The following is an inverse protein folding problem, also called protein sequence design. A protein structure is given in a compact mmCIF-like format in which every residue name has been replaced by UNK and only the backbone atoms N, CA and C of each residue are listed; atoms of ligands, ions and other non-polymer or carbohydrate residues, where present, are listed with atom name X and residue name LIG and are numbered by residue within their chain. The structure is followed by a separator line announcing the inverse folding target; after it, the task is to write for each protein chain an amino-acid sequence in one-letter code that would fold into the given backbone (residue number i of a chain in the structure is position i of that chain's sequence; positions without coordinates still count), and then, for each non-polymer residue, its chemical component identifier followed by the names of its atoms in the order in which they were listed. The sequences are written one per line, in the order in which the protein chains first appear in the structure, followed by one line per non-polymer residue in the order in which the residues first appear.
data_IF_023864063876
#
_entry.id   IF_023864063876
#
_cell.length_a   1.000
_cell.length_b   1.000
_cell.length_c   1.000
_cell.angle_alpha   90.00
_cell.angle_beta   90.00
_cell.angle_gamma   90.00
#
_symmetry.space_group_name_H-M   'P 1'
#
loop_
_entity.id
_entity.type
_entity.pdbx_description
1 polymer ?
#
# COMPACT_ATOMS: atom_id res chain seq x y z
N UNK A 1 8.35 -2.03 -8.23
CA UNK A 1 8.92 -3.40 -7.39
C UNK A 1 7.84 -4.10 -7.07
N UNK A 2 7.02 -3.87 -6.52
CA UNK A 2 5.25 -4.36 -5.56
C UNK A 2 4.68 -4.87 -6.79
N UNK A 3 4.27 -3.83 -7.60
CA UNK A 3 3.74 -3.57 -8.95
C UNK A 3 3.94 -4.97 -9.89
N UNK A 4 5.12 -5.40 -9.98
CA UNK A 4 5.71 -6.32 -10.76
C UNK A 4 6.14 -7.74 -10.38
N UNK A 5 5.95 -8.02 -9.10
CA UNK A 5 5.91 -9.02 -8.30
C UNK A 5 4.25 -9.67 -8.40
N UNK A 6 3.56 -8.91 -8.04
CA UNK A 6 1.77 -9.36 -8.74
C UNK A 6 1.79 -10.46 -9.57
N UNK A 7 1.10 -11.40 -9.39
CA UNK A 7 1.01 -12.35 -10.51
C UNK A 7 -0.07 -12.11 -11.33
N UNK A 8 0.26 -11.69 -12.49
CA UNK A 8 -0.53 -11.53 -13.78
C UNK A 8 -2.24 -12.04 -13.66
N UNK A 9 -1.55 -13.56 -13.84
CA UNK A 9 -2.56 -14.16 -14.06
C UNK A 9 -3.86 -14.16 -13.24
N UNK A 10 -3.32 -13.99 -11.94
CA UNK A 10 -4.19 -13.63 -10.57
C UNK A 10 -5.01 -12.28 -10.91
N UNK A 11 -4.42 -11.36 -11.22
CA UNK A 11 -4.91 -10.32 -11.76
C UNK A 11 -5.97 -9.96 -13.27
N UNK A 12 -5.40 -10.72 -14.05
CA UNK A 12 -6.44 -11.21 -15.27
C UNK A 12 -7.36 -12.04 -14.73
N UNK A 13 -7.57 -13.28 -14.00
CA UNK A 13 -8.46 -13.64 -13.90
C UNK A 13 -9.93 -13.19 -12.93
N UNK A 14 -9.22 -12.12 -12.02
CA UNK A 14 -10.17 -11.55 -10.87
C UNK A 14 -10.48 -10.20 -11.60
N UNK A 15 -9.42 -10.11 -12.81
CA UNK A 15 -10.28 -8.64 -13.18
C UNK A 15 -9.69 -7.66 -12.61
N UNK A 16 -8.99 -7.59 -11.59
CA UNK A 16 -8.33 -6.37 -10.56
C UNK A 16 -7.20 -5.51 -11.71
N UNK A 17 -7.23 -4.43 -11.46
CA UNK A 17 -5.99 -3.78 -11.84
C UNK A 17 -4.87 -3.61 -10.60
N UNK A 18 -3.78 -3.25 -11.08
CA UNK A 18 -2.42 -3.13 -10.38
C UNK A 18 -1.64 -1.67 -10.83
N UNK A 19 -2.16 -0.73 -9.96
CA UNK A 19 -1.55 0.78 -10.50
C UNK A 19 -0.30 1.03 -9.26
N UNK A 20 0.51 1.80 -9.32
CA UNK A 20 1.55 2.35 -8.72
C UNK A 20 1.74 4.12 -9.55
N UNK A 21 1.69 4.96 -8.45
CA UNK A 21 1.73 6.36 -8.77
C UNK A 21 3.31 6.79 -8.57
N UNK A 22 3.77 6.21 -8.21
CA UNK A 22 5.26 7.07 -7.58
C UNK A 22 5.79 7.53 -8.64
N UNK A 23 5.57 7.17 -10.34
CA UNK A 23 6.15 8.22 -11.28
C UNK A 23 5.25 8.73 -12.34
N UNK A 24 3.97 9.12 -11.50
CA UNK A 24 2.68 9.35 -12.06
C UNK A 24 3.38 10.48 -12.18
N UNK A 25 3.43 12.01 -13.31
CA UNK A 25 3.72 13.02 -14.48
C UNK A 25 3.18 13.68 -12.54
N UNK A 26 1.61 13.79 -12.31
CA UNK A 26 1.00 14.73 -11.66
C UNK A 26 1.43 14.57 -10.30
N UNK A 27 2.06 13.02 -9.58
CA UNK A 27 2.18 13.02 -8.30
C UNK A 27 4.15 13.57 -8.57
N UNK A 28 4.61 13.98 -9.18
CA UNK A 28 5.89 14.29 -9.39
C UNK A 28 5.89 15.83 -9.14
N UNK A 29 5.07 16.35 -9.87
CA UNK A 29 4.67 17.74 -10.10
C UNK A 29 4.23 18.40 -8.01
N UNK A 30 3.63 17.48 -7.12
CA UNK A 30 2.79 17.71 -6.30
C UNK A 30 4.02 17.29 -5.37
N UNK A 31 4.86 16.68 -5.65
CA UNK A 31 5.70 16.11 -4.68
C UNK A 31 6.63 17.38 -4.49
N UNK A 32 7.32 17.90 -5.52
CA UNK A 32 8.60 19.05 -6.03
C UNK A 32 7.11 20.48 -5.09
N UNK A 33 5.68 20.56 -5.69
CA UNK A 33 5.48 22.22 -5.29
C UNK A 33 5.11 22.22 -3.79
N UNK A 34 4.89 20.59 -3.18
CA UNK A 34 4.21 20.58 -1.07
C UNK A 34 5.47 20.38 -0.38
N UNK A 35 6.77 20.24 -1.15
CA UNK A 35 8.00 19.27 -0.75
C UNK A 35 7.64 18.06 0.12
N UNK A 36 7.16 17.30 -0.36
CA UNK A 36 6.76 16.01 -0.03
C UNK A 36 7.48 14.67 -0.77
N UNK A 37 7.74 13.90 -0.22
CA UNK A 37 8.58 12.66 -0.85
C UNK A 37 7.23 12.18 -1.87
N UNK A 38 7.72 11.71 -3.61
CA UNK A 38 7.17 11.42 -4.32
C UNK A 38 6.39 10.11 -4.03
N UNK A 39 6.53 9.24 -3.21
CA UNK A 39 5.52 8.34 -2.64
C UNK A 39 4.85 8.69 -1.77
N UNK A 40 4.91 10.06 -0.84
CA UNK A 40 3.45 10.55 -0.06
C UNK A 40 2.67 11.20 -1.40
N UNK A 41 3.35 11.98 -2.38
CA UNK A 41 2.35 12.49 -3.33
C UNK A 41 1.85 11.41 -4.00
N UNK A 42 2.04 10.63 -4.69
CA UNK A 42 1.62 9.27 -5.12
C UNK A 42 0.29 8.42 -4.20
N UNK A 43 0.62 8.27 -2.70
CA UNK A 43 -0.55 7.97 -1.99
C UNK A 43 -1.66 9.06 -2.12
N UNK A 44 -1.27 10.27 -1.86
CA UNK A 44 -2.10 10.96 -2.52
C UNK A 44 -3.20 11.27 -3.67
N UNK A 45 -2.32 10.66 -4.67
CA UNK A 45 -2.92 10.68 -5.77
C UNK A 45 -3.91 9.70 -6.19
N UNK A 46 -3.47 8.39 -5.78
CA UNK A 46 -3.89 7.18 -5.95
C UNK A 46 -5.21 6.94 -4.70
N UNK A 47 -5.32 7.74 -3.48
CA UNK A 47 -6.71 7.48 -2.94
C UNK A 47 -7.74 8.50 -3.31
N UNK A 48 -7.42 9.67 -4.01
CA UNK A 48 -8.23 10.64 -4.44
C UNK A 48 -9.24 10.03 -5.90
N UNK A 49 -8.33 8.76 -6.69
CA UNK A 49 -8.64 8.35 -7.85
C UNK A 49 -9.38 7.05 -7.49
N UNK A 50 -9.29 6.51 -5.92
CA UNK A 50 -9.53 4.81 -5.98
C UNK A 50 -9.48 4.35 -4.14
N UNK A 51 -11.07 5.78 -3.78
CA UNK A 51 -10.56 5.76 -2.19
C UNK A 51 -10.49 4.30 -1.15
N UNK A 52 -11.03 3.61 -2.19
CA UNK A 52 -11.86 2.21 -1.83
C UNK A 52 -11.01 0.52 -1.95
N UNK A 53 -9.35 1.15 -2.80
CA UNK A 53 -8.98 -0.02 -3.31
C UNK A 53 -7.88 -0.51 -2.10
N UNK A 54 -7.66 -2.07 -2.21
CA UNK A 54 -6.72 -2.20 -1.48
C UNK A 54 -5.38 -1.72 -1.75
N UNK A 55 -4.84 -1.07 -0.86
CA UNK A 55 -3.08 -0.32 -0.48
C UNK A 55 -1.99 -1.44 -0.40
N UNK A 56 -1.00 -1.43 -0.84
CA UNK A 56 -0.24 -2.38 -1.15
C UNK A 56 1.53 -1.31 -0.47
N UNK A 57 2.18 -0.88 0.42
CA UNK A 57 3.11 -0.45 0.82
C UNK A 57 4.06 -1.40 1.27
N UNK A 58 5.29 -1.71 0.25
CA UNK A 58 6.05 -2.57 0.49
C UNK A 58 7.59 -2.21 0.97
N UNK A 59 7.93 -0.34 0.79
CA UNK A 59 9.11 0.15 0.70
C UNK A 59 8.84 1.48 1.28
N UNK A 60 8.34 1.92 0.81
CA UNK A 60 8.55 3.61 1.85
C UNK A 60 7.38 3.91 2.86
N UNK A 61 7.91 3.79 3.92
CA UNK A 61 7.28 4.39 5.49
C UNK A 61 6.35 5.51 5.34
N UNK A 62 6.91 6.80 4.63
CA UNK A 62 6.57 7.93 4.36
C UNK A 62 4.82 7.81 3.80
N UNK A 63 4.90 6.79 2.62
CA UNK A 63 3.77 6.62 1.89
C UNK A 63 2.70 6.13 3.01
N UNK A 64 3.11 5.09 3.75
CA UNK A 64 2.34 4.70 4.83
C UNK A 64 1.95 6.17 5.53
N UNK A 65 2.75 6.62 6.32
CA UNK A 65 2.33 7.71 6.85
C UNK A 65 1.18 8.20 6.49
N UNK A 66 1.31 8.72 5.03
CA UNK A 66 0.60 9.49 4.45
C UNK A 66 -0.85 8.98 4.30
N UNK A 67 -0.71 7.59 3.56
CA UNK A 67 -2.31 6.79 3.90
C UNK A 67 -2.96 6.61 5.10
N UNK A 68 -2.03 6.75 6.11
CA UNK A 68 -2.88 6.69 7.88
C UNK A 68 -3.49 8.12 7.44
N UNK A 69 -2.55 9.48 7.71
CA UNK A 69 -2.94 10.40 8.24
C UNK A 69 -4.57 11.12 6.53
N UNK A 70 -4.43 10.59 5.58
CA UNK A 70 -5.35 10.78 4.69
C UNK A 70 -6.56 9.99 5.13
N UNK A 71 -6.53 8.82 5.69
CA UNK A 71 -7.59 7.98 5.92
C UNK A 71 -7.97 8.81 7.55
N UNK A 72 -7.26 9.16 8.41
CA UNK A 72 -7.48 10.00 9.30
C UNK A 72 -8.65 11.36 8.93
N UNK A 73 -8.40 11.70 7.68
CA UNK A 73 -8.72 12.87 7.41
C UNK A 73 -9.85 12.96 6.74
N UNK A 74 -10.57 11.29 6.55
CA UNK A 74 -11.79 10.98 5.71
C UNK A 74 -11.86 10.89 4.20
N UNK A 75 -10.21 11.23 3.87
CA UNK A 75 -10.39 11.12 1.92
C UNK A 75 -10.12 9.78 1.43
N UNK A 76 -10.61 8.42 2.40
CA UNK A 76 -10.41 7.58 1.56
C UNK A 76 -11.00 6.60 2.54
N UNK A 77 -11.42 5.38 1.95
CA UNK A 77 -11.82 4.52 3.20
C UNK A 77 -11.56 2.88 2.53
N UNK A 78 -10.11 2.56 2.07
CA UNK A 78 -9.34 1.30 1.75
C UNK A 78 -10.30 0.24 2.44
N UNK A 79 -10.26 -0.84 1.69
CA UNK A 79 -10.74 -2.01 1.58
C UNK A 79 -9.79 -2.93 2.60
N UNK A 80 -8.87 -2.04 2.36
CA UNK A 80 -7.64 -3.09 3.29
C UNK A 80 -5.74 -2.50 3.49
N UNK A 81 -4.92 -2.89 3.97
CA UNK A 81 -3.86 -1.84 4.04
C UNK A 81 -2.76 -3.23 3.93
N UNK A 82 -1.83 -3.63 3.24
CA UNK A 82 -0.82 -4.31 3.53
C UNK A 82 0.45 -3.37 3.44
N UNK A 83 0.86 -3.45 4.96
CA UNK A 83 1.65 -2.20 5.38
C UNK A 83 3.09 -2.91 6.01
N UNK A 84 3.83 -3.40 4.64
CA UNK A 84 5.51 -3.75 4.37
C UNK A 84 6.35 -3.28 4.69
N UNK A 85 6.50 -1.88 4.76
CA UNK A 85 7.67 -1.05 4.95
C UNK A 85 8.96 -1.57 5.10
N UNK A 86 10.32 -1.57 4.68
CA UNK A 86 11.42 -2.43 5.26
C UNK A 86 12.20 -1.33 5.23
N UNK A 87 13.04 -0.86 6.61
CA UNK A 87 14.04 0.14 6.59
C UNK A 87 14.53 0.32 8.42
N UNK A 88 15.32 1.49 8.10
CA UNK A 88 15.99 1.40 9.75
C UNK A 88 15.28 3.10 10.41
N UNK A 89 14.34 4.00 9.16
CA UNK A 89 13.92 5.16 9.76
C UNK A 89 12.86 5.08 9.47
N UNK A 90 11.65 5.49 10.60
CA UNK A 90 10.58 5.50 10.68
C UNK A 90 9.87 4.51 10.32
N UNK A 91 10.33 3.11 10.19
CA UNK A 91 9.53 1.69 9.51
C UNK A 91 8.62 1.49 10.91
N UNK A 92 9.16 1.32 12.08
CA UNK A 92 8.22 1.08 13.23
C UNK A 92 6.75 1.41 13.43
N UNK A 93 7.37 3.05 13.28
CA UNK A 93 6.13 3.99 13.95
C UNK A 93 5.30 3.91 12.53
N UNK A 94 5.36 3.92 11.32
CA UNK A 94 4.56 3.72 10.22
C UNK A 94 3.53 2.54 10.16
N UNK A 95 4.35 1.42 11.38
CA UNK A 95 3.50 0.34 10.98
C UNK A 95 2.40 0.59 12.62
N UNK A 96 3.14 0.95 13.20
CA UNK A 96 2.02 1.33 14.99
C UNK A 96 1.59 2.42 14.40
N UNK A 97 1.82 3.39 13.74
CA UNK A 97 0.49 4.36 13.09
C UNK A 97 -0.88 3.06 12.10
N UNK A 98 -0.26 2.75 11.45
CA UNK A 98 -1.65 1.84 11.00
C UNK A 98 -2.09 0.73 12.18
N UNK A 99 -1.62 0.49 12.82
CA UNK A 99 -2.39 -0.47 13.66
C UNK A 99 -3.19 0.05 14.44
N UNK A 100 -2.92 1.66 14.51
CA UNK A 100 -3.84 2.40 15.52
C UNK A 100 -5.25 3.00 14.65
N UNK A 101 -5.14 2.47 13.68
CA UNK A 101 -6.41 2.65 12.81
C UNK A 101 -7.54 1.45 13.05
N UNK A 102 -8.49 1.21 13.91
CA UNK A 102 -9.54 0.75 13.99
C UNK A 102 -10.58 -0.14 12.88
N UNK A 103 -10.46 0.70 12.11
CA UNK A 103 -11.83 1.04 11.30
C UNK A 103 -11.49 -0.16 9.66
N UNK A 104 -9.85 0.35 9.47
CA UNK A 104 -9.51 -0.27 8.26
C UNK A 104 -8.41 -1.80 8.81
N UNK A 105 -8.84 -3.39 8.02
CA UNK A 105 -8.36 -4.12 7.85
C UNK A 105 -6.69 -4.04 7.79
N UNK A 106 -5.87 -4.65 7.97
CA UNK A 106 -4.44 -4.62 7.80
C UNK A 106 -3.57 -5.78 8.05
N UNK A 107 -2.62 -5.91 7.31
CA UNK A 107 -1.45 -6.70 7.15
C UNK A 107 0.04 -5.82 7.56
N UNK A 108 0.53 -6.43 8.49
CA UNK A 108 1.58 -5.81 9.05
C UNK A 108 2.93 -6.65 9.10
N UNK A 109 4.52 -6.90 9.01
CA UNK A 109 5.28 -7.46 9.54
C UNK A 109 5.80 -6.55 10.51
N UNK A 110 5.92 -6.95 12.27
CA UNK A 110 6.60 -6.09 12.80
C UNK A 110 7.93 -5.89 12.74
N UNK A 111 8.36 -4.96 13.72
CA UNK A 111 9.54 -4.35 13.48
C UNK A 111 10.43 -3.62 12.27
N UNK A 112 11.25 -3.72 11.44
CA UNK A 112 12.18 -3.63 10.83
C UNK A 112 11.89 -4.03 9.47
N UNK A 113 11.60 -5.50 9.42
CA UNK A 113 11.79 -6.34 8.45
C UNK A 113 10.27 -5.89 7.17
N UNK A 114 10.40 -6.24 6.46
CA UNK A 114 9.48 -6.25 5.18
C UNK A 114 10.11 -5.97 4.10
N UNK A 115 8.82 -5.79 3.06
CA UNK A 115 10.12 -5.26 1.42
C UNK A 115 8.85 -5.43 0.67
N UNK A 116 8.82 -5.07 -0.95
CA UNK A 116 8.40 -5.26 -1.64
C UNK A 116 8.11 -6.52 -1.96
N UNK A 117 8.94 -7.71 -2.25
CA UNK A 117 8.75 -8.79 -2.33
C UNK A 117 7.88 -9.59 -1.36
N UNK A 118 8.05 -9.65 -0.20
CA UNK A 118 6.88 -9.66 0.93
C UNK A 118 5.90 -9.30 0.56
N UNK A 119 5.55 -7.83 0.03
CA UNK A 119 4.30 -7.07 0.13
C UNK A 119 3.45 -7.94 -1.29
N UNK A 120 4.30 -8.07 -2.23
CA UNK A 120 3.66 -8.92 -3.38
C UNK A 120 2.98 -10.38 -2.98
N UNK A 121 4.75 -10.93 -2.59
CA UNK A 121 4.15 -12.51 -1.58
C UNK A 121 2.63 -12.60 -0.87
N UNK A 122 2.33 -11.70 0.00
CA UNK A 122 0.98 -11.43 0.69
C UNK A 122 -0.11 -11.54 -0.18
N UNK A 123 -0.39 -10.40 -1.41
CA UNK A 123 -1.19 -9.98 -2.46
C UNK A 123 -1.08 -11.37 -3.05
N UNK A 124 -0.19 -11.99 -3.69
CA UNK A 124 -0.48 -13.34 -4.32
C UNK A 124 -0.94 -14.45 -3.57
N UNK A 125 -1.03 -14.83 -2.39
CA UNK A 125 -1.50 -15.48 -0.99
C UNK A 125 -2.49 -15.05 -0.69
N UNK A 126 -3.02 -13.74 -1.08
CA UNK A 126 -4.50 -13.66 -0.76
C UNK A 126 -5.22 -14.68 -2.38
N UNK A 127 -5.27 -14.36 -2.94
CA UNK A 127 -5.57 -15.17 -4.43
C UNK A 127 -5.64 -16.00 -4.45
N UNK A 128 -4.71 -16.96 -3.34
CA UNK A 128 -4.82 -18.46 -3.57
C UNK A 128 -5.76 -18.98 -2.27
N UNK A 129 -6.53 -18.08 -1.32
CA UNK A 129 -6.82 -18.69 0.04
C UNK A 129 -8.37 -19.36 -0.32
N UNK A 130 -8.71 -19.27 -1.70
CA UNK A 130 -10.09 -19.91 -1.99
C UNK A 130 -10.16 -21.09 -2.25
N UNK A 131 -8.51 -21.30 -2.96
CA UNK A 131 -8.31 -22.63 -3.50
C UNK A 131 -7.88 -23.45 -2.72
N UNK A 132 -7.87 -22.77 -1.79
CA UNK A 132 -6.75 -24.02 -0.24
C UNK A 132 -7.91 -24.81 0.66
N UNK A 133 -9.09 -23.99 0.64
CA UNK A 133 -10.54 -24.29 1.22
C UNK A 133 -11.27 -24.80 0.48
N UNK A 134 -10.89 -25.28 -0.69
CA UNK A 134 -12.28 -26.06 -1.52
C UNK A 134 -12.01 -27.24 -1.64
N UNK A 135 -10.68 -28.05 -1.09
CA UNK A 135 -10.48 -29.12 -1.20
C UNK A 135 -11.18 -30.27 -0.07
#
# INVERSE_FOLDING_TARGET
MVQSGITKEFSNKYKNQVLCYLNDPEATIVAEQENITRSQAGIRLALKKHPNALYVIGNAPTALFELCEQILEGKGNPVGVIGVPVGFVNVIESKLKLQALTTIPYVIIRERKGGSNVAASIVNAAFTVHTINSK
#
